data_IF_074454714016
#
_entry.id   IF_074454714016
#
_cell.length_a   1.000
_cell.length_b   1.000
_cell.length_c   1.000
_cell.angle_alpha   90.00
_cell.angle_beta   90.00
_cell.angle_gamma   90.00
#
_symmetry.space_group_name_H-M   'P 1'
#
loop_
_entity.id
_entity.type
_entity.pdbx_description
1 polymer ?
#
# COMPACT_ATOMS: atom_id res chain seq x y z
N UNK A 1 -31.28 -17.24 1.03
CA UNK A 1 -31.98 -16.11 -0.10
C UNK A 1 -33.23 -16.77 -1.11
N UNK A 2 -33.57 -16.00 -2.05
CA UNK A 2 -34.24 -16.32 -3.13
C UNK A 2 -33.42 -16.32 -4.23
N UNK A 3 -33.28 -17.20 -4.95
CA UNK A 3 -32.54 -17.28 -5.58
C UNK A 3 -33.99 -17.26 -7.21
N UNK A 4 -33.87 -15.99 -7.92
CA UNK A 4 -34.25 -16.46 -9.04
C UNK A 4 -33.28 -16.99 -10.03
N UNK A 5 -34.09 -18.27 -10.40
CA UNK A 5 -33.17 -18.69 -11.43
C UNK A 5 -32.83 -18.08 -12.89
N UNK A 6 -31.84 -17.12 -13.19
CA UNK A 6 -31.74 -16.38 -13.96
C UNK A 6 -31.80 -16.71 -15.64
N UNK A 7 -31.67 -18.13 -15.44
CA UNK A 7 -32.22 -18.64 -17.41
C UNK A 7 -32.89 -19.45 -17.48
N UNK A 8 -34.18 -19.30 -16.75
CA UNK A 8 -35.70 -19.85 -16.49
C UNK A 8 -36.57 -18.74 -16.18
N UNK A 9 -36.58 -18.09 -17.46
CA UNK A 9 -37.62 -16.57 -17.26
C UNK A 9 -38.35 -16.82 -16.27
N UNK A 10 -39.26 -16.14 -15.41
CA UNK A 10 -39.91 -15.69 -14.03
C UNK A 10 -40.65 -17.04 -13.54
N UNK A 11 -40.29 -18.30 -13.74
CA UNK A 11 -41.04 -19.58 -13.67
C UNK A 11 -40.68 -20.27 -12.74
N UNK A 12 -39.40 -20.16 -12.26
CA UNK A 12 -38.66 -20.99 -10.78
C UNK A 12 -38.44 -19.97 -9.66
N UNK A 13 -39.06 -20.33 -9.07
CA UNK A 13 -38.59 -19.75 -7.15
C UNK A 13 -38.10 -21.11 -6.75
N UNK A 14 -36.70 -21.13 -6.24
CA UNK A 14 -36.86 -22.53 -5.02
C UNK A 14 -36.86 -21.84 -3.89
N UNK A 15 -37.42 -22.82 -2.82
CA UNK A 15 -37.48 -22.16 -1.26
C UNK A 15 -36.26 -23.30 -0.99
N UNK A 16 -35.87 -22.35 0.50
CA UNK A 16 -35.06 -23.30 1.52
C UNK A 16 -36.49 -23.42 2.94
N UNK A 17 -35.51 -24.04 3.59
CA UNK A 17 -36.04 -24.04 5.14
C UNK A 17 -34.78 -23.98 6.00
N UNK A 18 -35.35 -23.37 6.92
CA UNK A 18 -34.48 -23.56 8.09
C UNK A 18 -34.49 -24.32 9.68
N UNK A 19 -33.85 -24.90 9.65
CA UNK A 19 -33.36 -25.78 11.14
C UNK A 19 -32.55 -25.36 11.97
N UNK A 20 -33.62 -24.27 13.02
CA UNK A 20 -33.34 -23.79 14.11
C UNK A 20 -32.51 -24.66 15.30
N UNK A 21 -32.22 -25.63 15.06
CA UNK A 21 -31.55 -26.56 16.33
C UNK A 21 -30.29 -27.23 15.62
N UNK A 22 -30.24 -27.13 14.54
CA UNK A 22 -28.75 -27.56 13.96
C UNK A 22 -28.40 -26.17 13.04
N UNK A 23 -28.81 -25.41 12.99
CA UNK A 23 -28.55 -24.33 12.29
C UNK A 23 -28.05 -24.05 11.11
N UNK A 24 -28.94 -25.03 10.24
CA UNK A 24 -28.48 -24.86 8.66
C UNK A 24 -29.35 -24.52 7.81
N UNK A 25 -29.34 -24.46 6.71
CA UNK A 25 -30.54 -24.19 5.75
C UNK A 25 -30.97 -25.74 5.08
N UNK A 26 -31.81 -26.16 4.45
CA UNK A 26 -31.73 -27.19 4.22
C UNK A 26 -33.05 -27.24 3.00
N UNK A 27 -33.07 -27.50 1.64
CA UNK A 27 -34.15 -28.07 0.93
C UNK A 27 -34.97 -29.15 1.15
N UNK A 28 -35.99 -29.30 0.57
CA UNK A 28 -37.22 -30.34 0.49
C UNK A 28 -36.54 -31.18 -0.76
N UNK A 29 -36.53 -30.26 -2.46
CA UNK A 29 -36.11 -31.11 -3.22
C UNK A 29 -34.78 -31.59 -2.93
N UNK A 30 -34.39 -32.79 -3.79
CA UNK A 30 -32.80 -33.43 -3.81
C UNK A 30 -32.06 -32.18 -4.42
N UNK A 31 -31.18 -31.72 -4.18
CA UNK A 31 -30.25 -31.11 -4.89
C UNK A 31 -28.87 -31.21 -4.26
N UNK A 32 -27.92 -30.96 -5.04
CA UNK A 32 -26.03 -30.88 -4.63
C UNK A 32 -25.50 -29.63 -4.88
N UNK A 33 -24.58 -29.14 -4.18
CA UNK A 33 -23.70 -27.95 -4.24
C UNK A 33 -23.75 -27.33 -5.68
N UNK A 34 -23.75 -27.83 -6.96
CA UNK A 34 -23.72 -27.38 -8.14
C UNK A 34 -24.78 -26.68 -8.91
N UNK A 35 -25.51 -27.25 -8.11
CA UNK A 35 -27.27 -26.76 -8.78
C UNK A 35 -27.46 -25.83 -8.11
N UNK A 36 -27.36 -25.85 -6.53
CA UNK A 36 -27.21 -24.53 -6.07
C UNK A 36 -25.90 -23.02 -5.67
N UNK A 37 -25.35 -23.72 -6.80
CA UNK A 37 -24.00 -22.24 -7.29
C UNK A 37 -23.34 -22.39 -6.18
N UNK A 38 -22.90 -23.08 -4.83
CA UNK A 38 -22.13 -23.58 -3.43
C UNK A 38 -20.74 -23.53 -3.91
N UNK A 39 -20.03 -22.61 -3.40
CA UNK A 39 -18.59 -23.26 -3.51
C UNK A 39 -17.86 -24.43 -3.28
N UNK A 40 -16.60 -24.85 -4.04
CA UNK A 40 -16.58 -26.16 -3.82
C UNK A 40 -15.63 -26.87 -1.98
N UNK A 41 -16.16 -27.94 -1.82
CA UNK A 41 -16.30 -28.10 -0.24
C UNK A 41 -15.94 -29.41 0.08
N UNK A 42 -14.84 -29.66 1.03
CA UNK A 42 -13.96 -30.31 0.74
C UNK A 42 -14.52 -31.67 1.76
N UNK A 43 -15.37 -31.69 2.43
CA UNK A 43 -15.87 -32.47 3.20
C UNK A 43 -17.17 -32.19 3.82
N UNK A 44 -18.10 -33.22 4.59
CA UNK A 44 -19.74 -33.10 5.17
C UNK A 44 -19.49 -31.73 6.22
N UNK A 45 -18.22 -32.22 7.25
CA UNK A 45 -17.68 -31.02 8.08
C UNK A 45 -17.69 -29.38 7.70
N UNK A 46 -17.29 -29.25 6.34
CA UNK A 46 -16.76 -28.33 5.98
C UNK A 46 -17.77 -27.63 5.51
N UNK A 47 -18.84 -28.50 4.21
CA UNK A 47 -20.13 -28.07 4.11
C UNK A 47 -20.92 -27.69 5.00
N UNK A 48 -20.88 -28.08 6.34
CA UNK A 48 -21.67 -27.58 7.58
C UNK A 48 -21.66 -26.17 8.26
N UNK A 49 -20.26 -26.23 7.74
CA UNK A 49 -19.88 -24.46 7.74
C UNK A 49 -20.39 -23.52 6.85
N UNK A 50 -20.48 -24.23 5.78
CA UNK A 50 -21.30 -23.26 4.58
C UNK A 50 -22.90 -22.78 5.15
N UNK A 51 -23.48 -24.22 5.47
CA UNK A 51 -24.87 -24.06 5.28
C UNK A 51 -25.36 -23.05 6.79
N UNK A 52 -24.16 -23.45 8.29
CA UNK A 52 -24.38 -22.18 9.26
C UNK A 52 -23.90 -20.69 8.86
N UNK A 53 -23.18 -20.43 7.95
CA UNK A 53 -23.26 -19.31 7.33
C UNK A 53 -24.47 -18.61 6.79
N UNK A 54 -25.14 -19.42 6.12
CA UNK A 54 -26.19 -19.27 5.23
C UNK A 54 -27.63 -19.18 6.70
N UNK A 55 -27.44 -20.11 7.67
CA UNK A 55 -28.31 -20.19 8.44
C UNK A 55 -28.54 -18.99 9.33
N UNK A 56 -27.30 -18.17 9.09
CA UNK A 56 -26.86 -16.84 10.19
C UNK A 56 -27.41 -15.41 9.18
N UNK A 57 -26.60 -15.79 8.06
CA UNK A 57 -27.45 -14.71 7.50
C UNK A 57 -28.47 -14.71 6.62
N UNK A 58 -29.82 -15.79 7.19
CA UNK A 58 -30.71 -15.45 7.23
C UNK A 58 -31.26 -15.36 8.10
N UNK A 59 -30.86 -14.97 9.46
CA UNK A 59 -31.44 -14.24 10.67
C UNK A 59 -31.00 -13.41 10.44
N UNK A 60 -29.82 -12.63 10.12
CA UNK A 60 -29.31 -11.46 9.61
C UNK A 60 -30.95 -10.52 8.47
N UNK A 61 -31.18 -11.20 7.86
CA UNK A 61 -32.51 -10.74 6.92
C UNK A 61 -33.66 -11.05 7.64
N UNK A 62 -34.12 -12.01 8.03
CA UNK A 62 -35.40 -11.97 8.81
C UNK A 62 -35.57 -12.44 10.40
N UNK A 63 -34.93 -11.10 11.10
CA UNK A 63 -34.48 -11.25 12.35
C UNK A 63 -36.06 -11.21 13.78
N UNK A 64 -37.07 -10.84 12.89
CA UNK A 64 -38.39 -10.57 13.87
C UNK A 64 -38.91 -11.45 14.42
N UNK A 65 -38.92 -12.35 13.75
CA UNK A 65 -39.78 -14.09 14.55
C UNK A 65 -38.57 -15.25 14.97
N UNK A 66 -37.35 -14.10 15.51
CA UNK A 66 -36.37 -15.58 15.77
C UNK A 66 -36.34 -15.69 17.14
N UNK A 67 -36.22 -16.01 18.05
CA UNK A 67 -35.24 -15.99 19.45
C UNK A 67 -34.01 -17.06 19.75
N UNK A 68 -32.61 -16.06 19.63
CA UNK A 68 -31.73 -16.46 19.57
C UNK A 68 -31.50 -16.88 21.00
N UNK A 69 -30.88 -18.50 21.53
CA UNK A 69 -31.01 -18.74 22.70
C UNK A 69 -29.32 -18.08 23.31
N UNK A 70 -29.71 -17.57 24.31
CA UNK A 70 -28.66 -16.43 24.77
C UNK A 70 -27.02 -17.71 25.00
N UNK A 71 -27.32 -18.65 24.92
CA UNK A 71 -25.87 -19.42 25.23
C UNK A 71 -24.93 -19.31 23.94
N UNK A 72 -25.99 -18.75 22.06
CA UNK A 72 -25.01 -18.61 21.05
C UNK A 72 -24.91 -16.86 21.15
N UNK A 73 -25.30 -16.35 21.90
CA UNK A 73 -24.57 -14.77 22.36
C UNK A 73 -23.39 -14.90 23.33
N UNK A 74 -23.28 -15.65 24.16
CA UNK A 74 -22.20 -16.09 25.23
C UNK A 74 -20.94 -16.63 24.17
N UNK A 75 -21.51 -17.65 23.00
CA UNK A 75 -20.45 -18.33 22.74
C UNK A 75 -19.46 -17.52 21.18
N UNK A 76 -20.64 -16.33 21.23
CA UNK A 76 -19.91 -15.50 20.16
C UNK A 76 -19.72 -14.30 20.85
N UNK A 77 -19.99 -13.79 21.91
CA UNK A 77 -18.48 -12.87 23.15
C UNK A 77 -17.60 -13.86 23.32
N UNK A 78 -17.95 -14.75 23.38
CA UNK A 78 -16.13 -15.75 23.63
C UNK A 78 -15.29 -15.53 22.45
N UNK A 79 -15.84 -16.12 21.11
CA UNK A 79 -14.55 -16.09 20.26
C UNK A 79 -14.68 -14.98 20.18
N UNK A 80 -15.31 -13.37 19.69
CA UNK A 80 -14.39 -11.98 19.57
C UNK A 80 -13.65 -12.15 20.46
N UNK A 81 -13.72 -12.18 22.21
CA UNK A 81 -12.90 -12.42 22.81
C UNK A 81 -11.15 -12.68 22.61
N UNK A 82 -11.41 -14.15 22.28
CA UNK A 82 -10.30 -14.86 21.90
C UNK A 82 -9.86 -14.11 20.45
N UNK A 83 -10.83 -13.30 19.19
CA UNK A 83 -10.24 -13.17 18.58
C UNK A 83 -9.42 -11.83 18.36
N UNK A 84 -9.88 -11.04 19.49
CA UNK A 84 -9.16 -9.59 19.91
C UNK A 84 -7.86 -10.19 20.39
N UNK A 85 -7.74 -11.36 21.06
CA UNK A 85 -6.29 -11.73 21.67
C UNK A 85 -5.64 -12.17 20.90
N UNK A 86 -5.82 -13.07 20.14
CA UNK A 86 -5.18 -13.53 18.74
C UNK A 86 -4.31 -13.12 17.77
N UNK A 87 -5.27 -11.93 17.23
CA UNK A 87 -5.50 -10.66 16.56
C UNK A 87 -4.12 -9.79 17.17
N UNK A 88 -4.28 -9.72 18.76
CA UNK A 88 -3.12 -8.29 19.55
C UNK A 88 -1.59 -9.25 19.73
N UNK A 89 -1.48 -10.58 19.80
CA UNK A 89 -0.70 -11.39 19.57
C UNK A 89 0.02 -12.33 19.24
N UNK A 90 -0.72 -12.45 18.31
CA UNK A 90 -0.12 -13.08 16.55
C UNK A 90 -0.21 -12.25 15.34
N UNK A 91 0.98 -12.43 14.87
CA UNK A 91 1.16 -11.47 13.38
C UNK A 91 0.28 -12.36 12.17
N UNK A 92 0.52 -13.81 12.66
CA UNK A 92 -0.57 -15.05 11.62
C UNK A 92 -1.09 -15.13 11.93
N UNK A 93 -2.05 -14.34 12.77
CA UNK A 93 -3.74 -14.91 13.14
C UNK A 93 -4.56 -14.61 11.71
N UNK A 94 -5.37 -15.87 11.78
CA UNK A 94 -6.55 -16.34 11.05
C UNK A 94 -7.57 -15.71 11.11
N UNK A 95 -7.51 -14.26 12.26
CA UNK A 95 -9.39 -13.63 12.43
C UNK A 95 -9.25 -12.76 11.54
N UNK A 96 -10.55 -12.54 11.27
CA UNK A 96 -11.05 -11.43 10.17
C UNK A 96 -10.92 -9.95 10.68
N UNK A 97 -11.45 -9.78 11.75
CA UNK A 97 -10.63 -8.20 12.74
C UNK A 97 -9.89 -8.01 13.33
N UNK A 98 -9.60 -6.41 13.41
CA UNK A 98 -8.67 -6.14 14.22
C UNK A 98 -8.86 -6.73 15.59
N UNK A 99 -7.89 -5.98 16.38
CA UNK A 99 -8.09 -6.08 17.76
C UNK A 99 -9.14 -4.88 18.48
N UNK A 100 -9.27 -3.94 18.13
CA UNK A 100 -9.66 -2.80 18.25
C UNK A 100 -11.21 -2.66 17.78
N UNK A 101 -11.63 -3.43 16.36
CA UNK A 101 -12.77 -3.81 16.01
C UNK A 101 -13.78 -4.70 17.02
N UNK A 102 -12.96 -6.24 16.93
CA UNK A 102 -13.24 -7.09 18.36
C UNK A 102 -13.97 -6.46 19.40
N UNK A 103 -13.31 -5.04 20.13
CA UNK A 103 -13.29 -4.91 21.01
C UNK A 103 -14.67 -4.05 20.81
N UNK A 104 -14.62 -3.23 19.62
CA UNK A 104 -15.34 -2.45 19.82
C UNK A 104 -17.29 -3.57 19.60
N UNK A 105 -17.09 -3.97 18.74
CA UNK A 105 -18.25 -5.10 18.44
C UNK A 105 -18.75 -6.04 20.10
N UNK A 106 -17.69 -6.29 20.72
CA UNK A 106 -17.99 -6.42 22.16
C UNK A 106 -18.75 -5.94 22.95
N UNK A 107 -18.09 -4.07 23.16
CA UNK A 107 -18.98 -3.15 23.32
C UNK A 107 -20.12 -2.71 22.66
N UNK A 108 -20.50 -2.73 21.81
CA UNK A 108 -21.61 -2.77 20.96
C UNK A 108 -22.93 -4.20 21.47
N UNK A 109 -22.30 -4.99 21.34
CA UNK A 109 -23.45 -6.11 22.26
C UNK A 109 -24.12 -6.23 23.23
N UNK A 110 -23.37 -5.41 24.29
CA UNK A 110 -23.12 -5.45 25.78
C UNK A 110 -23.81 -4.08 25.80
N UNK A 111 -23.71 -3.18 25.09
CA UNK A 111 -24.83 -2.31 25.14
C UNK A 111 -26.26 -1.97 24.36
N UNK A 112 -26.48 -3.24 23.63
CA UNK A 112 -27.47 -3.02 22.79
C UNK A 112 -29.14 -3.43 24.45
N UNK A 113 -29.96 -2.35 24.21
CA UNK A 113 -31.52 -2.43 24.78
C UNK A 113 -32.32 -3.98 25.37
N UNK A 114 -32.34 -4.42 26.10
CA UNK A 114 -32.83 -6.07 26.50
C UNK A 114 -34.36 -5.52 26.63
N UNK A 115 -35.21 -5.16 25.17
CA UNK A 115 -36.52 -4.96 25.17
C UNK A 115 -37.15 -5.68 24.10
N UNK A 116 -38.06 -6.16 23.77
CA UNK A 116 -38.47 -6.93 23.29
C UNK A 116 -38.67 -6.11 21.67
N UNK A 117 -38.74 -4.61 21.60
CA UNK A 117 -38.38 -3.98 20.55
C UNK A 117 -37.11 -3.81 19.96
N UNK A 118 -35.80 -3.73 20.39
CA UNK A 118 -34.82 -4.23 20.56
C UNK A 118 -34.37 -5.30 19.68
N UNK A 119 -35.40 -6.44 20.07
CA UNK A 119 -34.78 -8.12 19.96
C UNK A 119 -34.62 -8.35 18.51
N UNK A 120 -35.54 -7.74 17.69
CA UNK A 120 -34.93 -7.83 16.09
C UNK A 120 -33.58 -6.72 15.84
N UNK A 121 -32.94 -6.28 16.13
CA UNK A 121 -31.71 -6.06 15.54
C UNK A 121 -30.88 -6.46 16.19
N UNK A 122 -31.41 -6.79 17.71
CA UNK A 122 -30.07 -7.90 18.22
C UNK A 122 -29.85 -8.68 17.34
N UNK A 123 -30.66 -9.92 17.32
CA UNK A 123 -30.83 -10.64 16.09
C UNK A 123 -29.92 -10.46 15.17
N UNK A 124 -30.14 -8.91 14.33
CA UNK A 124 -29.68 -9.14 12.98
C UNK A 124 -28.18 -8.80 13.27
N UNK A 125 -27.68 -8.11 14.31
CA UNK A 125 -26.26 -8.34 14.57
C UNK A 125 -25.83 -9.51 15.05
N UNK A 126 -26.26 -9.98 15.85
CA UNK A 126 -25.65 -11.52 16.15
C UNK A 126 -25.83 -12.39 15.27
N UNK A 127 -26.58 -12.25 13.99
CA UNK A 127 -26.52 -13.17 13.00
C UNK A 127 -25.48 -12.59 11.83
N UNK A 128 -25.14 -11.39 11.91
CA UNK A 128 -24.14 -10.55 10.78
C UNK A 128 -22.78 -10.90 11.69
N UNK A 129 -22.52 -10.97 12.35
CA UNK A 129 -21.71 -11.41 13.25
C UNK A 129 -21.30 -13.04 12.73
N UNK A 130 -21.90 -13.38 13.47
CA UNK A 130 -21.99 -15.29 13.29
C UNK A 130 -21.66 -15.61 11.62
N UNK A 131 -22.63 -14.96 10.65
CA UNK A 131 -22.59 -15.04 9.09
C UNK A 131 -20.82 -15.15 9.03
N UNK A 132 -19.96 -13.36 9.39
CA UNK A 132 -18.64 -13.51 9.13
C UNK A 132 -17.81 -14.16 9.71
N UNK A 133 -18.23 -14.84 11.15
CA UNK A 133 -17.21 -16.16 11.99
C UNK A 133 -17.10 -17.36 10.75
N UNK A 134 -18.55 -17.89 10.80
CA UNK A 134 -18.76 -18.62 9.53
C UNK A 134 -17.80 -18.91 8.44
N UNK A 135 -18.28 -17.74 7.69
CA UNK A 135 -17.53 -17.35 6.46
C UNK A 135 -15.67 -17.68 6.59
N UNK A 136 -15.37 -17.22 7.10
CA UNK A 136 -14.21 -17.12 8.12
C UNK A 136 -13.93 -18.50 8.52
N UNK A 137 -14.29 -19.07 9.23
CA UNK A 137 -14.08 -20.82 9.41
C UNK A 137 -14.15 -21.35 8.08
N UNK A 138 -15.10 -21.63 7.06
CA UNK A 138 -15.16 -22.01 5.90
C UNK A 138 -14.00 -21.78 5.10
N UNK A 139 -13.24 -20.51 4.45
CA UNK A 139 -12.49 -20.10 3.86
C UNK A 139 -10.98 -20.84 4.74
N UNK A 140 -11.02 -20.84 5.72
CA UNK A 140 -9.72 -21.63 6.76
C UNK A 140 -10.06 -22.72 7.30
N UNK A 141 -11.18 -23.59 6.08
CA UNK A 141 -11.26 -25.27 6.88
C UNK A 141 -11.36 -25.59 8.66
N UNK A 142 -11.78 -24.45 9.12
CA UNK A 142 -11.53 -25.02 10.40
C UNK A 142 -12.45 -26.42 10.79
N UNK A 143 -11.49 -26.68 11.90
CA UNK A 143 -11.97 -28.25 11.98
C UNK A 143 -11.95 -29.39 10.72
N UNK A 144 -11.05 -29.40 9.86
CA UNK A 144 -10.37 -30.19 8.54
C UNK A 144 -9.48 -30.63 9.37
N UNK A 145 -8.55 -32.17 8.75
CA UNK A 145 -7.38 -32.16 9.40
C UNK A 145 -6.28 -31.26 8.10
N UNK A 146 -6.57 -30.36 7.03
CA UNK A 146 -5.74 -29.88 6.65
C UNK A 146 -6.17 -28.33 6.86
N UNK A 147 -6.36 -27.88 8.09
CA UNK A 147 -6.99 -26.78 8.47
C UNK A 147 -5.84 -25.58 7.90
N UNK A 148 -6.44 -24.40 7.90
CA UNK A 148 -5.49 -23.28 7.93
C UNK A 148 -4.88 -22.45 9.10
N UNK A 149 -3.46 -22.57 9.50
CA UNK A 149 -3.12 -22.33 10.53
C UNK A 149 -2.65 -21.11 11.13
N UNK A 150 -2.13 -20.67 10.17
CA UNK A 150 -1.32 -19.34 9.80
C UNK A 150 -2.30 -18.15 8.47
N UNK A 151 -2.16 -17.20 8.99
CA UNK A 151 -2.51 -16.52 7.26
C UNK A 151 -1.80 -16.83 6.20
N UNK A 152 -0.65 -17.05 6.12
CA UNK A 152 0.62 -17.09 5.43
C UNK A 152 0.30 -18.41 4.81
N UNK A 153 -0.31 -19.45 5.16
CA UNK A 153 0.10 -21.07 5.03
C UNK A 153 -0.86 -20.71 3.41
N UNK A 154 -0.03 -21.62 2.46
CA UNK A 154 -0.34 -22.16 1.18
C UNK A 154 -1.49 -23.15 1.51
N UNK A 155 -2.56 -23.29 1.57
CA UNK A 155 -3.41 -25.03 1.08
C UNK A 155 -2.90 -25.65 -0.09
N UNK A 156 -2.80 -24.47 -1.14
CA UNK A 156 -2.98 -25.05 -2.61
C UNK A 156 -1.40 -25.01 -3.18
N UNK A 157 -1.20 -25.94 -4.30
CA UNK A 157 0.14 -25.82 -4.51
C UNK A 157 0.30 -24.65 -5.42
N UNK A 158 1.79 -23.82 -4.92
CA UNK A 158 1.87 -22.42 -5.53
C UNK A 158 1.85 -22.44 -7.47
N UNK A 159 1.21 -21.63 -7.66
CA UNK A 159 1.54 -21.43 -9.35
C UNK A 159 3.15 -21.59 -9.67
N UNK A 160 3.08 -21.92 -10.64
CA UNK A 160 4.31 -21.89 -11.18
C UNK A 160 4.67 -20.82 -12.01
N UNK A 161 5.40 -20.01 -11.56
CA UNK A 161 5.67 -18.40 -11.94
C UNK A 161 6.72 -18.27 -12.96
N UNK A 162 6.67 -17.74 -14.17
CA UNK A 162 8.07 -18.20 -15.51
C UNK A 162 8.84 -17.03 -14.54
N UNK A 163 10.54 -17.64 -14.79
CA UNK A 163 11.32 -16.57 -14.45
C UNK A 163 12.00 -16.26 -15.72
N UNK A 164 11.70 -15.38 -16.29
CA UNK A 164 12.18 -14.65 -17.81
C UNK A 164 13.79 -13.84 -17.41
N UNK A 165 14.57 -13.90 -18.51
CA UNK A 165 15.56 -13.01 -18.13
C UNK A 165 15.56 -11.72 -17.62
N UNK A 166 14.34 -11.18 -18.48
CA UNK A 166 13.83 -9.20 -18.56
C UNK A 166 13.41 -9.46 -17.25
N UNK A 167 12.74 -10.22 -16.98
CA UNK A 167 12.17 -9.86 -15.25
C UNK A 167 13.36 -9.76 -14.30
N UNK A 168 14.08 -10.58 -14.44
CA UNK A 168 15.41 -10.70 -13.90
C UNK A 168 16.23 -9.58 -13.74
N UNK A 169 16.09 -9.04 -14.83
CA UNK A 169 16.91 -7.54 -15.51
C UNK A 169 15.91 -6.39 -15.16
N UNK A 170 14.70 -6.17 -15.05
CA UNK A 170 14.06 -5.60 -14.13
C UNK A 170 14.27 -5.00 -12.73
N UNK A 171 14.14 -6.39 -12.29
CA UNK A 171 14.53 -6.48 -10.89
C UNK A 171 15.44 -5.83 -10.43
N UNK A 172 16.97 -5.92 -11.55
CA UNK A 172 18.16 -5.23 -11.01
C UNK A 172 18.01 -4.12 -11.16
N UNK A 173 17.38 -3.34 -12.80
CA UNK A 173 17.30 -2.44 -12.91
C UNK A 173 16.55 -1.35 -12.01
N UNK A 174 15.38 -1.80 -11.28
CA UNK A 174 14.46 -1.24 -9.47
C UNK A 174 15.53 -1.69 -8.56
N UNK A 175 16.68 -1.62 -8.66
CA UNK A 175 17.41 -2.30 -7.38
C UNK A 175 17.00 -3.61 -6.19
N UNK A 176 15.96 -4.43 -7.11
CA UNK A 176 15.20 -5.12 -5.95
C UNK A 176 14.15 -5.14 -5.64
N UNK A 177 13.52 -3.68 -6.29
CA UNK A 177 12.48 -3.29 -5.35
C UNK A 177 10.96 -4.23 -6.08
N UNK A 178 10.51 -4.57 -7.13
CA UNK A 178 9.70 -5.33 -7.74
C UNK A 178 9.50 -6.80 -7.09
N UNK A 179 10.75 -7.42 -6.33
CA UNK A 179 10.97 -8.50 -5.96
C UNK A 179 10.28 -8.57 -4.78
N UNK A 180 10.78 -7.43 -3.84
CA UNK A 180 10.33 -6.82 -2.49
C UNK A 180 8.64 -6.82 -2.40
N UNK A 181 8.09 -6.16 -3.66
CA UNK A 181 7.00 -5.66 -3.37
C UNK A 181 6.24 -6.45 -4.20
N UNK A 182 6.52 -7.96 -4.68
CA UNK A 182 5.99 -9.63 -5.48
C UNK A 182 5.75 -10.15 -3.63
N UNK A 183 6.65 -9.82 -3.39
CA UNK A 183 6.83 -10.99 -2.13
C UNK A 183 5.65 -10.08 -1.06
N UNK A 184 5.93 -9.21 -0.57
CA UNK A 184 4.84 -8.36 0.23
C UNK A 184 3.31 -8.77 -0.77
N UNK A 185 2.96 -8.90 -1.56
CA UNK A 185 1.60 -9.08 -2.13
C UNK A 185 1.10 -10.06 -1.78
N UNK A 186 2.19 -10.85 -2.33
CA UNK A 186 1.95 -12.42 -2.10
C UNK A 186 2.29 -12.85 -0.79
N UNK A 187 2.38 -12.45 0.51
CA UNK A 187 2.58 -12.61 1.57
C UNK A 187 0.85 -12.09 2.32
N UNK A 188 0.18 -11.11 1.26
CA UNK A 188 -1.06 -11.19 2.05
C UNK A 188 -2.16 -11.80 1.08
N UNK A 189 -1.73 -12.28 0.17
CA UNK A 189 -2.86 -12.89 -0.87
C UNK A 189 -2.44 -14.00 -1.05
N UNK A 190 -3.20 -15.00 -0.26
CA UNK A 190 -2.72 -16.69 -0.25
C UNK A 190 -4.02 -17.22 -0.92
N UNK A 191 -3.75 -18.33 -1.75
CA UNK A 191 -5.03 -18.98 -1.99
C UNK A 191 -6.54 -18.61 -2.23
N UNK A 192 -6.06 -17.42 -2.77
CA UNK A 192 -7.23 -16.46 -3.38
C UNK A 192 -7.85 -15.84 -1.93
N UNK A 193 -6.93 -15.61 -0.83
CA UNK A 193 -8.01 -15.06 0.32
C UNK A 193 -7.01 -14.14 1.00
N UNK A 194 -7.49 -12.87 1.09
CA UNK A 194 -6.92 -11.76 1.59
C UNK A 194 -7.67 -10.96 2.78
N UNK A 195 -7.20 -10.87 3.75
CA UNK A 195 -7.65 -10.14 4.87
C UNK A 195 -7.47 -8.30 4.86
N UNK A 196 -8.95 -7.95 5.18
CA UNK A 196 -9.20 -6.26 5.02
C UNK A 196 -8.06 -5.45 5.61
N UNK A 197 -8.08 -5.66 6.96
CA UNK A 197 -6.99 -5.14 8.15
C UNK A 197 -5.87 -5.23 7.70
N UNK A 198 -5.02 -6.24 7.36
CA UNK A 198 -3.48 -5.97 6.93
C UNK A 198 -3.59 -5.58 5.08
N UNK A 199 -4.53 -5.82 4.57
CA UNK A 199 -4.53 -4.98 3.36
C UNK A 199 -4.23 -3.73 3.26
N UNK A 200 -4.97 -2.72 4.37
CA UNK A 200 -5.30 -1.72 4.69
C UNK A 200 -4.12 -1.31 5.16
N UNK A 201 -3.49 -2.24 6.20
CA UNK A 201 -2.24 -1.51 6.34
C UNK A 201 -0.80 -1.54 5.50
N UNK A 202 -0.82 -2.64 4.46
CA UNK A 202 0.04 -2.52 3.49
C UNK A 202 -0.31 -1.25 2.57
N UNK A 203 -1.77 -1.07 2.15
CA UNK A 203 -1.49 0.11 1.45
C UNK A 203 -1.66 1.16 1.64
N UNK A 204 -2.16 1.85 3.05
CA UNK A 204 -1.12 2.54 3.66
C UNK A 204 0.22 3.17 4.08
N UNK A 205 0.98 1.90 4.00
CA UNK A 205 2.28 1.97 4.02
C UNK A 205 2.75 2.35 2.66
N UNK A 206 2.40 1.60 1.65
CA UNK A 206 2.63 1.70 -0.03
C UNK A 206 2.40 3.52 0.21
N UNK A 207 1.11 4.07 0.00
CA UNK A 207 0.82 5.30 0.13
C UNK A 207 2.08 6.62 0.94
N UNK A 208 1.85 5.94 1.72
CA UNK A 208 2.94 7.16 2.47
C UNK A 208 4.56 6.76 1.68
N UNK A 209 5.19 5.30 1.78
CA UNK A 209 6.19 5.58 0.68
C UNK A 209 6.44 6.20 -0.54
N UNK A 210 5.20 6.17 -1.36
CA UNK A 210 5.05 7.18 -2.66
C UNK A 210 4.70 8.61 -2.34
N UNK A 211 4.27 9.00 -0.87
CA UNK A 211 4.55 10.52 -1.19
C UNK A 211 5.20 10.65 -0.34
N UNK A 212 6.31 9.81 0.51
CA UNK A 212 7.68 10.42 0.28
C UNK A 212 8.49 10.74 -0.97
N UNK A 213 8.57 9.78 -1.75
CA UNK A 213 9.78 9.34 -3.31
C UNK A 213 8.34 10.65 -3.91
N UNK A 214 7.99 10.95 -3.40
CA UNK A 214 7.51 12.63 -4.64
C UNK A 214 7.53 13.24 -3.87
N UNK A 215 7.68 13.49 -2.61
CA UNK A 215 8.42 14.71 -2.30
C UNK A 215 10.35 15.04 -2.52
N UNK A 216 10.45 13.80 -2.61
CA UNK A 216 12.07 13.59 -2.79
C UNK A 216 12.28 13.77 -4.21
N UNK A 217 11.63 13.46 -4.91
CA UNK A 217 11.74 13.95 -6.57
C UNK A 217 11.52 14.96 -6.58
N UNK A 218 10.56 15.61 -6.56
CA UNK A 218 10.44 17.05 -6.48
C UNK A 218 11.27 17.97 -6.17
N UNK A 219 11.92 17.23 -4.99
CA UNK A 219 13.40 18.76 -4.55
C UNK A 219 14.18 18.35 -5.66
N UNK A 220 14.41 17.56 -5.86
CA UNK A 220 15.79 16.68 -6.95
C UNK A 220 15.16 17.16 -8.00
N UNK A 221 14.27 17.58 -8.66
CA UNK A 221 13.67 18.03 -9.99
C UNK A 221 13.88 19.79 -10.29
N UNK A 222 13.51 20.33 -8.81
CA UNK A 222 13.77 21.20 -8.82
C UNK A 222 15.20 22.10 -8.75
N UNK A 223 15.99 21.30 -8.12
CA UNK A 223 17.64 21.40 -7.80
C UNK A 223 18.36 20.89 -8.99
N UNK A 224 18.03 19.81 -9.97
CA UNK A 224 18.45 19.54 -11.42
C UNK A 224 17.75 20.45 -12.55
N UNK A 225 16.81 20.60 -12.38
CA UNK A 225 16.55 21.66 -13.25
C UNK A 225 17.16 23.31 -13.10
N UNK A 226 18.24 23.84 -11.61
CA UNK A 226 18.62 24.83 -10.86
C UNK A 226 20.13 24.78 -11.90
N UNK A 227 20.66 23.44 -11.49
CA UNK A 227 21.81 23.16 -12.39
C UNK A 227 22.25 23.28 -13.49
N UNK A 228 20.83 22.64 -14.19
CA UNK A 228 21.30 22.22 -15.55
C UNK A 228 20.73 23.80 -16.74
N UNK A 229 20.33 24.57 -15.83
CA UNK A 229 20.12 26.50 -16.51
C UNK A 229 21.77 27.43 -15.93
N UNK A 230 22.39 26.51 -15.21
CA UNK A 230 23.89 27.08 -14.96
C UNK A 230 24.75 26.54 -15.81
N UNK A 231 24.70 24.90 -15.94
CA UNK A 231 25.25 24.56 -17.12
C UNK A 231 24.91 25.33 -18.81
N UNK A 232 24.05 25.12 -18.83
CA UNK A 232 24.08 25.77 -19.94
C UNK A 232 24.72 27.22 -20.44
N UNK A 233 24.64 28.06 -19.29
CA UNK A 233 24.99 29.33 -19.22
C UNK A 233 26.88 29.05 -19.72
N UNK A 234 27.24 27.93 -18.91
CA UNK A 234 29.58 28.09 -19.04
C UNK A 234 28.92 27.14 -20.35
N UNK A 235 28.14 26.87 -20.79
CA UNK A 235 28.20 25.83 -22.08
C UNK A 235 28.56 26.93 -23.60
N UNK A 236 27.96 28.13 -23.10
CA UNK A 236 28.33 29.41 -23.77
C UNK A 236 29.79 29.74 -24.22
N UNK A 237 30.55 29.42 -22.78
CA UNK A 237 31.75 30.16 -22.62
C UNK A 237 32.88 29.03 -23.06
N UNK A 238 32.74 27.48 -22.45
CA UNK A 238 33.70 26.61 -22.16
C UNK A 238 33.25 24.99 -23.26
N UNK A 239 34.28 24.75 -23.88
CA UNK A 239 33.62 23.96 -24.92
C UNK A 239 34.35 22.57 -24.73
N UNK A 240 33.88 21.57 -23.76
CA UNK A 240 34.49 20.37 -23.18
C UNK A 240 33.86 19.34 -22.95
N UNK A 241 33.88 18.07 -23.45
CA UNK A 241 33.73 16.72 -23.76
C UNK A 241 32.79 16.61 -22.24
N UNK A 242 33.22 16.77 -20.81
CA UNK A 242 32.99 16.72 -19.79
C UNK A 242 31.81 17.44 -19.22
N UNK A 243 31.62 18.65 -19.87
CA UNK A 243 30.60 19.73 -19.75
C UNK A 243 29.06 19.71 -20.80
N UNK A 244 29.88 18.58 -22.08
CA UNK A 244 28.23 17.79 -22.28
C UNK A 244 28.02 16.85 -21.85
N UNK A 245 28.56 16.04 -21.34
CA UNK A 245 28.08 15.05 -20.40
C UNK A 245 27.45 15.19 -19.21
N UNK A 246 28.04 16.31 -18.77
CA UNK A 246 27.52 16.87 -17.23
C UNK A 246 25.95 17.58 -17.85
N UNK A 247 25.83 18.07 -19.08
CA UNK A 247 24.65 18.81 -19.20
C UNK A 247 23.85 17.05 -19.91
N UNK A 248 23.75 16.18 -20.44
CA UNK A 248 22.77 15.36 -20.67
C UNK A 248 22.90 14.43 -19.49
N UNK A 249 23.76 14.10 -18.86
CA UNK A 249 23.07 13.27 -17.46
C UNK A 249 22.37 14.48 -16.54
N UNK A 250 22.48 15.80 -16.67
CA UNK A 250 21.71 16.56 -16.09
C UNK A 250 20.00 16.24 -16.30
N UNK A 251 20.08 16.52 -17.54
CA UNK A 251 19.20 16.36 -18.59
C UNK A 251 17.94 15.51 -17.95
N UNK A 252 18.75 13.62 -18.23
CA UNK A 252 18.15 12.55 -17.85
C UNK A 252 17.56 12.69 -16.30
N UNK A 253 18.57 13.15 -15.23
CA UNK A 253 17.99 13.24 -13.96
C UNK A 253 16.81 14.11 -14.07
N UNK A 254 16.27 14.93 -15.03
CA UNK A 254 15.61 15.98 -14.97
C UNK A 254 14.28 15.81 -15.54
N UNK A 255 14.21 14.25 -15.82
CA UNK A 255 13.41 13.58 -16.77
C UNK A 255 13.05 12.51 -15.76
N UNK A 256 14.12 11.74 -15.41
CA UNK A 256 14.04 10.61 -14.37
C UNK A 256 13.16 10.93 -12.49
N UNK A 257 13.53 12.09 -12.65
CA UNK A 257 12.78 13.52 -11.50
C UNK A 257 11.40 13.20 -11.37
N UNK A 258 10.82 13.80 -12.88
CA UNK A 258 9.80 14.16 -13.16
C UNK A 258 9.03 12.97 -13.54
N UNK A 259 9.37 11.68 -13.92
CA UNK A 259 8.75 10.40 -14.17
C UNK A 259 8.45 9.88 -12.47
N UNK A 260 9.54 9.98 -11.32
CA UNK A 260 9.36 9.64 -10.53
C UNK A 260 7.99 10.49 -10.12
N UNK A 261 7.75 11.45 -9.71
CA UNK A 261 6.95 12.62 -9.17
C UNK A 261 5.82 12.19 -10.00
N UNK A 262 5.45 12.04 -10.91
CA UNK A 262 4.12 12.15 -11.88
C UNK A 262 3.82 10.23 -11.52
N UNK A 263 4.50 9.30 -11.57
CA UNK A 263 4.34 7.57 -10.80
C UNK A 263 4.16 8.21 -9.48
N UNK A 264 4.33 8.38 -8.30
CA UNK A 264 4.06 8.58 -7.42
C UNK A 264 2.20 9.59 -7.24
N UNK A 265 2.35 10.41 -7.66
CA UNK A 265 1.18 10.74 -7.85
C UNK A 265 0.23 10.17 -8.20
N UNK A 266 0.32 9.76 -9.71
CA UNK A 266 -0.51 8.46 -10.42
C UNK A 266 -0.92 7.69 -8.86
N UNK A 267 0.18 6.66 -8.88
CA UNK A 267 -0.49 5.57 -7.78
C UNK A 267 -0.87 5.89 -7.02
N UNK A 268 -0.79 6.99 -6.03
CA UNK A 268 -2.03 7.17 -5.05
C UNK A 268 -3.01 8.14 -5.32
N UNK A 269 -3.08 8.80 -6.63
CA UNK A 269 -4.81 8.99 -6.79
C UNK A 269 -5.35 7.75 -7.29
N UNK A 270 -4.34 6.57 -7.81
CA UNK A 270 -5.62 5.20 -8.66
C UNK A 270 -5.60 4.37 -7.00
N UNK A 271 -4.92 4.03 -5.85
CA UNK A 271 -4.86 3.48 -5.27
C UNK A 271 -5.40 3.62 -3.99
N UNK A 272 -5.35 5.27 -3.63
CA UNK A 272 -6.37 6.06 -2.51
C UNK A 272 -7.70 5.14 -1.88
N UNK A 273 -8.46 4.64 -3.15
CA UNK A 273 -9.62 4.17 -2.91
C UNK A 273 -9.59 2.78 -2.90
N UNK A 274 -8.18 1.93 -3.12
CA UNK A 274 -7.82 0.45 -2.11
C UNK A 274 -7.81 0.39 -1.01
N UNK A 275 -7.80 1.18 -0.09
CA UNK A 275 -7.50 1.31 1.18
C UNK A 275 -8.54 0.72 2.14
N UNK A 276 -10.18 1.57 1.78
CA UNK A 276 -11.05 1.02 2.55
C UNK A 276 -11.93 -0.16 1.80
N UNK A 277 -11.62 -1.03 0.65
CA UNK A 277 -11.51 -1.84 0.42
C UNK A 277 -11.92 -3.06 1.23
N UNK A 278 -13.21 -4.20 0.79
CA UNK A 278 -13.56 -4.97 1.38
C UNK A 278 -12.72 -6.09 1.07
N UNK A 279 -12.83 -7.21 2.14
CA UNK A 279 -11.90 -8.24 1.97
C UNK A 279 -12.01 -8.48 0.17
N UNK A 280 -13.88 -8.98 -0.07
CA UNK A 280 -14.03 -9.42 -1.31
C UNK A 280 -13.47 -8.59 -2.47
N UNK A 281 -13.16 -6.95 -2.26
CA UNK A 281 -13.35 -6.24 -3.38
C UNK A 281 -11.71 -6.34 -3.47
N UNK A 282 -10.65 -6.47 -2.76
CA UNK A 282 -9.24 -6.96 -2.84
C UNK A 282 -8.87 -8.07 -3.00
N UNK A 283 -9.74 -9.36 -3.31
CA UNK A 283 -9.48 -10.19 -3.52
C UNK A 283 -10.13 -10.44 -5.10
N UNK A 284 -10.79 -9.34 -5.56
CA UNK A 284 -11.36 -9.13 -6.92
C UNK A 284 -10.14 -8.25 -7.94
N UNK A 285 -9.33 -7.06 -7.16
CA UNK A 285 -8.37 -6.37 -7.91
C UNK A 285 -7.33 -7.56 -7.98
N UNK A 286 -7.15 -8.08 -7.02
CA UNK A 286 -5.79 -9.12 -6.48
C UNK A 286 -5.53 -9.94 -8.45
N UNK A 287 -6.68 -10.70 -7.81
CA UNK A 287 -7.42 -11.64 -9.07
C UNK A 287 -7.40 -11.20 -10.39
N UNK A 288 -8.07 -9.62 -10.87
CA UNK A 288 -8.22 -9.11 -12.47
C UNK A 288 -6.66 -8.73 -12.09
N UNK A 289 -5.80 -8.52 -11.26
CA UNK A 289 -4.39 -8.17 -11.11
C UNK A 289 -3.29 -9.31 -11.64
N UNK A 290 -3.81 -10.26 -11.73
CA UNK A 290 -3.53 -11.71 -11.92
C UNK A 290 -2.81 -12.01 -12.77
N UNK A 291 -1.42 -12.17 -13.35
CA UNK A 291 -1.12 -12.40 -14.94
C UNK A 291 -0.61 -14.17 -14.83
N UNK A 292 -1.73 -14.80 -16.08
CA UNK A 292 -1.65 -16.43 -15.66
C UNK A 292 -0.09 -17.09 -15.41
N UNK A 293 1.21 -16.25 -16.54
CA UNK A 293 2.28 -16.58 -16.57
C UNK A 293 3.27 -16.00 -15.64
N UNK A 294 3.18 -15.09 -15.44
CA UNK A 294 4.06 -13.86 -14.71
C UNK A 294 3.58 -13.80 -12.92
N UNK A 295 1.94 -13.85 -13.12
CA UNK A 295 1.89 -13.79 -11.00
C UNK A 295 1.61 -12.36 -10.77
N UNK A 296 1.60 -11.80 -9.72
CA UNK A 296 1.63 -10.21 -9.64
C UNK A 296 2.97 -9.47 -9.99
N UNK A 297 4.12 -9.96 -10.91
CA UNK A 297 5.07 -9.30 -10.90
C UNK A 297 4.79 -7.90 -11.78
N UNK A 298 3.58 -8.25 -12.83
CA UNK A 298 4.15 -6.66 -13.66
C UNK A 298 3.51 -5.95 -12.38
N UNK A 299 2.46 -5.94 -11.72
CA UNK A 299 2.00 -5.35 -10.68
C UNK A 299 3.21 -4.56 -9.64
N UNK A 300 4.14 -5.54 -9.21
CA UNK A 300 4.97 -5.19 -8.31
C UNK A 300 6.20 -4.65 -9.10
N UNK A 301 6.38 -4.62 -10.40
CA UNK A 301 6.84 -3.61 -11.41
C UNK A 301 6.13 -1.99 -11.39
N UNK A 302 5.11 -1.70 -11.46
CA UNK A 302 4.02 -0.61 -11.37
C UNK A 302 4.81 0.26 -9.91
N UNK A 303 4.59 -0.84 -9.57
CA UNK A 303 4.65 -0.12 -7.64
C UNK A 303 6.10 0.50 -7.31
N UNK A 304 7.22 -0.24 -8.10
CA UNK A 304 8.25 0.15 -7.72
C UNK A 304 8.80 1.17 -9.09
N UNK A 305 8.01 1.56 -10.01
CA UNK A 305 8.46 2.60 -10.54
C UNK A 305 8.88 4.14 -10.15
N UNK A 306 8.36 4.49 -9.11
CA UNK A 306 8.92 5.93 -8.22
C UNK A 306 9.73 5.70 -7.57
N UNK A 307 9.96 5.08 -7.21
CA UNK A 307 11.26 4.67 -6.60
C UNK A 307 12.74 4.47 -6.94
N UNK A 308 12.27 3.51 -8.15
CA UNK A 308 13.47 3.05 -8.94
C UNK A 308 14.07 4.41 -10.25
N UNK A 309 13.10 5.01 -10.13
CA UNK A 309 13.23 6.59 -11.23
C UNK A 309 14.02 7.27 -10.42
N UNK A 310 13.28 6.95 -8.96
CA UNK A 310 14.19 8.27 -7.71
C UNK A 310 15.56 8.01 -7.62
N UNK A 311 15.98 6.46 -7.64
CA UNK A 311 17.65 6.18 -7.41
C UNK A 311 18.15 6.61 -8.68
N UNK A 312 17.32 6.30 -10.24
CA UNK A 312 18.15 6.64 -11.27
C UNK A 312 18.33 7.91 -11.64
N UNK A 313 17.49 9.20 -10.81
CA UNK A 313 17.93 10.64 -10.75
C UNK A 313 19.24 11.06 -9.90
N UNK A 314 18.95 10.05 -8.51
CA UNK A 314 20.08 10.19 -8.04
C UNK A 314 21.22 10.56 -8.58
N UNK A 315 21.79 9.08 -9.08
CA UNK A 315 23.10 8.85 -10.16
C UNK A 315 23.55 9.36 -10.65
N UNK A 316 22.20 9.75 -12.00
CA UNK A 316 22.68 10.93 -13.24
C UNK A 316 22.93 12.23 -12.39
N UNK A 317 22.28 12.73 -11.35
CA UNK A 317 22.78 13.98 -10.88
C UNK A 317 24.04 14.01 -10.31
N UNK A 318 24.94 12.53 -9.73
CA UNK A 318 25.77 12.56 -9.01
C UNK A 318 26.94 12.63 -9.89
N UNK A 319 26.64 12.04 -11.27
CA UNK A 319 27.78 12.52 -12.79
C UNK A 319 27.90 13.15 -13.38
N UNK A 320 26.34 14.27 -13.36
CA UNK A 320 26.37 15.76 -13.85
C UNK A 320 27.34 16.46 -12.67
N UNK A 321 27.54 16.24 -11.01
CA UNK A 321 28.41 17.15 -10.23
C UNK A 321 29.57 16.78 -11.16
N UNK A 322 30.48 15.36 -10.94
CA UNK A 322 31.29 15.21 -11.12
C UNK A 322 31.79 15.35 -12.35
N UNK A 323 30.83 15.22 -13.36
CA UNK A 323 31.33 15.90 -14.80
C UNK A 323 31.84 17.67 -14.60
N UNK A 324 30.49 18.04 -14.01
CA UNK A 324 30.94 19.51 -14.21
C UNK A 324 32.30 19.82 -13.27
N UNK A 325 32.74 19.29 -12.16
CA UNK A 325 33.76 19.38 -11.41
C UNK A 325 35.54 19.31 -12.58
N UNK A 326 35.05 18.36 -12.99
CA UNK A 326 36.09 17.82 -14.19
C UNK A 326 36.31 18.65 -15.39
N UNK A 327 35.14 19.50 -15.70
CA UNK A 327 35.19 20.56 -16.60
C UNK A 327 35.69 21.65 -16.30
N UNK A 328 36.40 22.28 -15.05
CA UNK A 328 37.02 22.62 -14.17
C UNK A 328 38.06 22.88 -14.05
N UNK A 329 38.62 21.37 -13.67
CA UNK A 329 39.85 21.01 -13.58
C UNK A 329 40.70 20.50 -14.46
N UNK A 330 42.07 21.34 -14.20
CA UNK A 330 42.79 21.06 -15.45
C UNK A 330 43.82 20.06 -15.15
N UNK A 331 43.77 19.34 -13.93
CA UNK A 331 44.59 18.04 -14.28
C UNK A 331 44.49 16.53 -14.18
N UNK A 332 45.02 15.56 -14.70
CA UNK A 332 44.36 14.41 -15.35
C UNK A 332 44.12 13.77 -13.71
N UNK A 333 44.77 13.56 -12.86
CA UNK A 333 45.12 13.34 -11.57
C UNK A 333 43.75 13.17 -10.58
N UNK A 334 43.56 14.72 -10.46
CA UNK A 334 42.08 15.05 -9.89
C UNK A 334 40.80 14.74 -10.66
N UNK A 335 40.76 14.70 -12.03
CA UNK A 335 39.53 14.00 -13.14
C UNK A 335 39.96 12.29 -12.60
N UNK A 336 40.77 11.87 -12.59
CA UNK A 336 40.36 9.94 -12.30
C UNK A 336 39.74 10.06 -10.68
N UNK A 337 40.73 10.46 -10.04
CA UNK A 337 40.20 10.61 -8.64
C UNK A 337 38.87 10.67 -8.45
N UNK A 338 38.13 11.78 -9.01
CA UNK A 338 36.76 12.41 -8.77
C UNK A 338 35.97 11.21 -9.53
N UNK A 339 36.18 10.48 -10.60
CA UNK A 339 35.63 9.58 -11.30
C UNK A 339 35.89 8.39 -10.13
N UNK A 340 36.72 8.03 -9.69
CA UNK A 340 37.10 6.82 -8.83
C UNK A 340 35.61 6.60 -7.96
N UNK A 341 36.26 7.95 -6.78
CA UNK A 341 35.33 8.90 -5.69
C UNK A 341 33.57 8.14 -6.23
N UNK A 342 33.32 8.86 -7.27
CA UNK A 342 31.83 8.84 -7.80
C UNK A 342 31.15 7.22 -8.26
N UNK A 343 32.51 6.22 -8.82
CA UNK A 343 32.00 4.85 -8.86
C UNK A 343 31.92 4.25 -7.69
N UNK A 344 32.88 4.34 -6.42
CA UNK A 344 32.75 3.94 -5.22
C UNK A 344 31.50 4.52 -4.47
N UNK A 345 31.22 5.79 -4.93
CA UNK A 345 29.71 6.09 -4.27
C UNK A 345 28.83 5.61 -4.88
N UNK A 346 28.48 5.00 -6.36
CA UNK A 346 27.54 4.49 -6.95
C UNK A 346 27.65 3.04 -5.93
N UNK A 347 28.73 2.23 -6.13
CA UNK A 347 28.71 1.10 -5.50
C UNK A 347 28.71 0.87 -3.77
N UNK A 348 28.87 2.02 -3.36
CA UNK A 348 28.58 1.96 -1.87
C UNK A 348 27.17 1.86 -1.87
N UNK A 349 26.15 2.89 -2.90
CA UNK A 349 24.90 2.82 -2.58
C UNK A 349 24.21 1.79 -3.33
N UNK A 350 24.77 0.82 -3.92
CA UNK A 350 24.59 -0.39 -4.64
C UNK A 350 24.56 -1.66 -3.39
N UNK A 351 25.79 -1.53 -2.84
CA UNK A 351 26.07 -2.24 -1.96
C UNK A 351 25.14 -2.46 -0.34
N UNK A 352 24.75 -0.96 -0.23
CA UNK A 352 24.08 -0.73 0.76
C UNK A 352 22.90 -1.15 0.76
N UNK A 353 22.00 -1.08 -0.89
CA UNK A 353 20.93 -1.38 -0.99
C UNK A 353 20.23 -2.72 -0.98
N UNK A 354 21.63 -3.77 -1.91
CA UNK A 354 21.79 -4.93 -2.12
C UNK A 354 21.36 -5.40 -0.49
N UNK A 355 22.74 -4.85 0.47
CA UNK A 355 23.03 -5.32 1.88
C UNK A 355 21.39 -5.35 2.83
N UNK A 356 20.63 -4.41 2.62
CA UNK A 356 19.41 -4.13 3.24
C UNK A 356 18.39 -4.95 2.39
N UNK A 357 18.85 -5.14 1.28
CA UNK A 357 17.74 -5.90 0.60
C UNK A 357 17.58 -7.56 0.53
N UNK A 358 18.70 -7.80 0.79
CA UNK A 358 19.53 -8.95 1.28
C UNK A 358 19.12 -9.60 3.21
N UNK A 359 19.42 -8.41 3.67
CA UNK A 359 18.71 -8.68 4.95
C UNK A 359 17.58 -8.56 5.49
N UNK A 360 16.65 -7.68 4.32
CA UNK A 360 15.15 -7.45 4.40
C UNK A 360 14.39 -8.77 4.43
N UNK A 361 14.81 -9.48 3.38
CA UNK A 361 13.89 -11.25 3.35
C UNK A 361 13.91 -11.70 5.02
N UNK A 362 14.46 -11.42 5.94
CA UNK A 362 14.13 -12.15 7.31
C UNK A 362 13.41 -10.76 8.16
N UNK A 363 12.91 -9.97 8.12
CA UNK A 363 12.23 -9.00 9.04
C UNK A 363 11.08 -8.33 8.40
N UNK A 364 10.27 -8.19 7.34
CA UNK A 364 9.14 -7.39 6.67
C UNK A 364 9.01 -6.05 7.72
N UNK A 365 9.03 -6.44 9.37
CA UNK A 365 8.34 -5.26 10.19
C UNK A 365 9.12 -4.56 10.67
N UNK A 366 10.64 -4.62 10.35
CA UNK A 366 11.30 -3.58 10.83
C UNK A 366 11.80 -2.25 10.61
N UNK A 367 10.90 -2.22 9.47
CA UNK A 367 11.90 -0.88 8.74
C UNK A 367 10.70 0.12 8.76
N UNK A 368 9.44 0.69 8.49
CA UNK A 368 8.93 1.57 8.39
C UNK A 368 9.29 2.51 9.97
N UNK A 369 9.65 2.12 11.29
CA UNK A 369 9.89 2.51 12.42
C UNK A 369 11.26 3.22 12.08
N UNK A 370 12.47 2.77 11.03
CA UNK A 370 13.79 3.52 11.36
C UNK A 370 13.60 4.53 10.10
N UNK A 371 12.91 3.88 9.15
CA UNK A 371 12.70 5.34 7.95
C UNK A 371 11.71 6.95 9.06
N UNK A 372 10.87 6.60 9.90
CA UNK A 372 9.96 7.39 10.68
C UNK A 372 10.77 7.82 11.41
N UNK A 373 12.05 6.98 11.91
CA UNK A 373 12.79 7.63 13.61
C UNK A 373 14.13 8.73 12.55
N UNK A 374 14.43 8.40 11.56
CA UNK A 374 14.83 9.12 10.57
C UNK A 374 14.29 10.83 10.23
N UNK A 375 13.47 10.45 10.09
CA UNK A 375 12.17 11.53 9.44
C UNK A 375 11.96 12.09 10.59
N UNK A 376 11.64 12.00 11.69
CA UNK A 376 11.31 12.25 13.11
C UNK A 376 12.74 13.51 13.42
N UNK A 377 14.14 12.52 13.47
CA UNK A 377 15.27 13.46 13.90
C UNK A 377 15.37 14.78 12.91
N UNK A 378 14.85 14.72 11.32
CA UNK A 378 15.27 15.68 10.36
C UNK A 378 14.21 16.60 10.97
N UNK A 379 13.08 15.89 10.92
CA UNK A 379 11.70 17.15 11.73
C UNK A 379 12.06 17.93 12.71
N UNK A 380 13.17 17.06 13.67
CA UNK A 380 13.57 17.71 15.17
C UNK A 380 14.55 18.77 14.68
N UNK A 381 14.99 18.44 13.65
CA UNK A 381 16.17 19.40 12.81
C UNK A 381 15.87 20.66 12.36
N UNK A 382 14.35 20.42 11.33
CA UNK A 382 14.22 21.36 10.89
C UNK A 382 13.23 22.60 11.82
N UNK A 383 12.56 21.70 12.93
CA UNK A 383 12.12 22.52 13.86
C UNK A 383 13.12 23.78 14.86
N UNK A 384 13.92 23.53 14.67
CA UNK A 384 15.25 23.95 15.73
C UNK A 384 14.88 25.79 14.94
N UNK A 385 15.66 26.30 16.69
CA UNK A 385 14.80 28.19 16.77
C UNK A 385 16.04 28.42 15.99
N UNK A 386 17.05 28.05 15.33
CA UNK A 386 18.03 28.69 14.66
C UNK A 386 17.24 28.84 12.87
N UNK A 387 16.55 27.75 12.31
CA UNK A 387 16.26 27.53 10.90
C UNK A 387 15.10 28.28 11.33
N UNK A 388 14.27 28.58 12.47
CA UNK A 388 13.08 29.82 12.47
C UNK A 388 13.71 31.28 12.14
N UNK A 389 14.83 31.57 12.84
CA UNK A 389 15.83 32.85 12.69
C UNK A 389 16.27 33.06 11.48
N UNK A 390 16.78 32.39 11.03
CA UNK A 390 17.10 32.38 9.37
C UNK A 390 15.99 32.62 8.60
N UNK A 391 15.12 32.23 8.72
CA UNK A 391 13.66 32.33 7.74
C UNK A 391 13.06 33.74 8.22
N UNK A 392 13.00 33.86 8.90
CA UNK A 392 12.43 35.18 9.63
C UNK A 392 13.48 36.88 9.52
N UNK A 393 14.83 36.28 9.13
CA UNK A 393 15.93 36.97 8.87
C UNK A 393 15.45 37.38 7.29
N UNK A 394 15.34 36.43 6.49
CA UNK A 394 15.36 36.64 5.06
C UNK A 394 14.57 36.98 4.66
N UNK A 395 12.81 36.76 5.48
CA UNK A 395 11.69 37.51 5.35
C UNK A 395 12.10 39.06 5.73
N UNK A 396 12.28 38.95 7.06
CA UNK A 396 12.48 40.55 7.30
C UNK A 396 13.54 41.33 6.34
N UNK A 397 14.45 40.80 5.28
CA UNK A 397 15.28 41.80 4.68
C UNK A 397 14.63 41.66 2.99
N UNK A 398 13.58 40.37 2.30
CA UNK A 398 12.93 40.81 1.59
C UNK A 398 11.79 41.76 2.01
N UNK A 399 11.31 42.09 2.94
CA UNK A 399 9.99 43.22 3.04
C UNK A 399 10.84 44.29 2.99
N UNK A 400 12.59 44.86 3.37
CA UNK A 400 13.12 45.82 3.53
C UNK A 400 13.17 45.97 1.89
N UNK A 401 13.83 45.53 1.46
CA UNK A 401 14.12 45.27 -0.56
C UNK A 401 12.90 45.84 -0.81
N UNK A 402 12.00 45.48 -0.77
CA UNK A 402 10.42 45.82 -1.20
C UNK A 402 9.66 46.97 -0.68
N UNK A 403 10.50 47.78 0.53
CA UNK A 403 10.25 49.36 0.67
C UNK A 403 11.09 50.18 0.43
N UNK A 404 12.19 49.95 -0.36
CA UNK A 404 13.26 50.31 -0.44
C UNK A 404 13.14 50.63 -2.11
N UNK A 405 12.42 49.42 -2.50
CA UNK A 405 11.94 49.71 -4.25
C UNK A 405 10.68 50.48 -4.27
N UNK A 406 9.92 51.00 -3.40
CA UNK A 406 8.69 51.80 -3.69
C UNK A 406 9.13 53.24 -3.21
N UNK A 407 10.17 54.07 -2.50
CA UNK A 407 10.51 54.80 -2.69
C UNK A 407 11.21 55.48 -3.63
N UNK A 408 12.16 54.74 -4.52
CA UNK A 408 12.78 55.14 -5.68
C UNK A 408 11.75 55.93 -6.92
N UNK A 409 10.87 55.14 -6.39
CA UNK A 409 9.30 55.74 -7.88
C UNK A 409 8.84 57.39 -7.67
N UNK A 410 9.03 57.69 -6.41
CA UNK A 410 8.46 59.09 -5.71
C UNK A 410 9.54 60.04 -5.73
N UNK A 411 10.50 60.26 -6.80
CA UNK A 411 11.25 61.33 -6.72
C UNK A 411 10.37 62.37 -8.31
N UNK A 412 9.80 63.10 -8.18
CA UNK A 412 9.74 64.56 -9.42
C UNK A 412 10.83 64.93 -9.24
N UNK A 413 11.22 64.96 -10.70
CA UNK A 413 12.33 65.50 -12.10
C UNK A 413 12.05 67.33 -11.96
N UNK A 414 13.08 67.57 -10.91
CA UNK A 414 12.83 69.24 -11.32
C UNK A 414 13.77 69.35 -12.61
N UNK A 415 13.21 69.17 -13.93
CA UNK A 415 13.96 70.11 -14.93
C UNK A 415 14.04 72.17 -14.83
N UNK A 416 15.51 72.56 -14.67
CA UNK A 416 15.76 73.29 -14.87
C UNK A 416 15.47 74.71 -16.27
N UNK A 417 15.23 75.28 -16.37
CA UNK A 417 15.01 76.36 -17.31
C UNK A 417 15.85 77.58 -17.39
N UNK A 418 16.73 77.71 -17.50
CA UNK A 418 17.21 79.13 -18.09
C UNK A 418 17.82 79.22 -19.60
N UNK A 419 17.07 80.39 -19.72
CA UNK A 419 17.05 81.33 -20.68
C UNK A 419 16.57 80.87 -22.48
#
# INVERSE_FOLDING_TARGET
MLELDKNAGFQKCRYYFVDHAHRAVFWIDQTDTIKLDLPPVSSVSHLKLLLQQHYWTHVEFFPIHISIPQVMEEELIAILTHASIDASTSDLSTVPYDAEQCNTFLKLIREMPDSQRAMGFRNCVIGRIWSEICANHFVNLRGEPNARLSRNQRLLPAPVIESTWYLKATDKLFFGSPEFYEASISEHWVDKVCYSAHWRKLMLSLIEGWKSTAIYSLMLLVFSAAILVILFQYGEVIRSASLYVAQMSCFVSLLFSLTSFTSSILLIYYHKGQVENSASAVVDYLEFAFHARFGHKPLSILFSIPWGTFIWSLITTGITIVSAATACSISILEILLLWLLASLGVFAVYSIVTFFHIGGVRSAEMRFGGIARVWNAVNRVGQSTIVKRVVARSVGFLRRLRYRGRNVQQRPSQMTEEV
#
